data_IF_332634568232
#
_entry.id   IF_332634568232
#
_cell.length_a   1.000
_cell.length_b   1.000
_cell.length_c   1.000
_cell.angle_alpha   90.00
_cell.angle_beta   90.00
_cell.angle_gamma   90.00
#
_symmetry.space_group_name_H-M   'P 1'
#
loop_
_entity.id
_entity.type
_entity.pdbx_description
1 polymer ?
#
# COMPACT_ATOMS: atom_id res chain seq x y z
N UNK A 1 24.46 19.97 -13.49
CA UNK A 1 24.27 18.96 -12.85
C UNK A 1 22.98 18.19 -13.98
N UNK A 2 23.82 17.28 -14.43
CA UNK A 2 22.30 16.67 -15.37
C UNK A 2 21.07 16.26 -14.32
N UNK A 3 20.02 17.17 -13.86
CA UNK A 3 19.20 16.77 -13.24
C UNK A 3 18.50 15.26 -13.92
N UNK A 4 18.45 14.27 -13.90
CA UNK A 4 18.13 13.29 -14.39
C UNK A 4 16.51 13.15 -13.71
N UNK A 5 15.87 12.97 -14.57
CA UNK A 5 14.29 12.26 -14.28
C UNK A 5 13.88 11.01 -14.10
N UNK A 6 15.32 10.38 -14.43
CA UNK A 6 15.09 8.77 -13.61
C UNK A 6 14.71 8.99 -12.13
N UNK A 7 13.52 7.81 -11.77
CA UNK A 7 13.65 6.70 -10.73
C UNK A 7 14.78 6.72 -9.93
N UNK A 8 15.15 7.46 -8.31
CA UNK A 8 15.99 7.36 -7.63
C UNK A 8 16.37 6.37 -7.11
N UNK A 9 15.63 4.92 -7.29
CA UNK A 9 15.55 3.66 -6.96
C UNK A 9 15.94 2.76 -7.64
N UNK A 10 15.89 2.87 -8.88
CA UNK A 10 15.65 2.41 -9.96
C UNK A 10 16.82 2.62 -11.16
N UNK A 11 16.57 3.81 -11.37
CA UNK A 11 17.40 4.48 -12.49
C UNK A 11 16.88 3.91 -13.70
N UNK A 12 15.83 3.36 -13.98
CA UNK A 12 15.87 3.13 -15.30
C UNK A 12 14.11 3.46 -16.41
N UNK A 13 13.67 4.17 -15.15
CA UNK A 13 12.59 4.74 -15.83
C UNK A 13 12.25 6.31 -15.22
N UNK A 14 11.30 6.79 -16.06
CA UNK A 14 11.19 8.47 -15.13
C UNK A 14 10.16 8.04 -14.09
N UNK A 15 10.44 9.41 -13.15
CA UNK A 15 10.23 9.05 -11.52
C UNK A 15 8.50 9.76 -11.46
N UNK A 16 7.65 9.25 -11.78
CA UNK A 16 6.02 9.62 -11.50
C UNK A 16 5.82 9.08 -10.06
N UNK A 17 5.04 9.86 -9.54
CA UNK A 17 4.29 9.24 -8.39
C UNK A 17 3.87 7.70 -8.43
N UNK A 18 3.39 7.71 -9.55
CA UNK A 18 2.92 5.83 -9.48
C UNK A 18 3.76 5.03 -9.51
N UNK A 19 4.89 5.34 -10.54
CA UNK A 19 5.85 4.56 -10.99
C UNK A 19 6.90 4.27 -9.36
N UNK A 20 6.99 5.39 -8.82
CA UNK A 20 7.73 5.18 -7.51
C UNK A 20 7.07 4.79 -6.22
N UNK A 21 5.71 4.70 -6.10
CA UNK A 21 4.88 3.86 -5.39
C UNK A 21 4.34 2.34 -5.53
N UNK A 22 4.70 2.17 -6.95
CA UNK A 22 3.95 1.18 -7.09
C UNK A 22 4.80 0.08 -8.49
N UNK A 23 5.55 0.70 -9.13
CA UNK A 23 6.05 -0.02 -10.63
C UNK A 23 7.34 -0.07 -10.73
N UNK A 24 8.26 1.01 -9.74
CA UNK A 24 9.51 0.95 -9.45
C UNK A 24 9.86 -0.88 -8.75
N UNK A 25 10.83 -1.91 -9.19
CA UNK A 25 10.87 -2.92 -8.51
C UNK A 25 11.17 -2.81 -7.49
N UNK A 26 11.88 -1.89 -6.46
CA UNK A 26 11.34 -1.68 -4.80
C UNK A 26 10.07 -1.83 -4.40
N UNK A 27 9.54 -1.11 -4.84
CA UNK A 27 8.04 -0.81 -4.89
C UNK A 27 7.42 -2.08 -4.97
N UNK A 28 7.39 -2.50 -6.07
CA UNK A 28 6.94 -3.95 -6.64
C UNK A 28 7.13 -5.02 -5.60
N UNK A 29 8.25 -5.34 -5.27
CA UNK A 29 8.76 -6.28 -4.67
C UNK A 29 8.10 -5.97 -2.72
N UNK A 30 8.65 -4.59 -2.48
CA UNK A 30 7.78 -4.68 -1.02
C UNK A 30 6.18 -4.94 -1.21
N UNK A 31 5.15 -4.62 -2.04
CA UNK A 31 4.14 -4.65 -2.22
C UNK A 31 3.54 -6.28 -2.05
N UNK A 32 4.37 -7.44 -3.19
CA UNK A 32 4.17 -8.56 -3.02
C UNK A 32 4.76 -9.33 -1.76
N UNK A 33 5.93 -8.55 -1.03
CA UNK A 33 6.35 -8.97 0.42
C UNK A 33 5.03 -9.14 1.27
N UNK A 34 4.13 -8.18 0.92
CA UNK A 34 3.07 -7.32 1.61
C UNK A 34 1.80 -8.29 1.35
N UNK A 35 1.96 -9.16 0.49
CA UNK A 35 0.30 -9.65 -0.01
C UNK A 35 -0.07 -9.63 -1.22
N UNK A 36 0.14 -8.26 -2.39
CA UNK A 36 -0.48 -8.07 -3.08
C UNK A 36 -0.01 -8.34 -4.34
N UNK A 37 0.00 -9.47 -4.90
CA UNK A 37 0.67 -10.33 -5.69
C UNK A 37 -0.29 -10.26 -6.76
N UNK A 38 -1.79 -10.03 -6.85
CA UNK A 38 -2.29 -9.93 -7.83
C UNK A 38 -2.21 -9.01 -9.18
N UNK A 39 -2.31 -9.23 -10.31
CA UNK A 39 -1.97 -8.67 -11.86
C UNK A 39 -2.77 -7.70 -11.52
N UNK A 40 -3.67 -7.46 -11.10
CA UNK A 40 -5.07 -6.29 -10.98
C UNK A 40 -4.54 -4.87 -10.41
N UNK A 41 -3.31 -5.45 -9.07
CA UNK A 41 -3.31 -4.36 -7.86
C UNK A 41 -2.11 -3.53 -9.22
N UNK A 42 -1.90 -4.19 -9.94
CA UNK A 42 -0.87 -3.24 -10.83
C UNK A 42 -0.94 -2.79 -12.16
N UNK A 43 -2.27 -2.85 -12.38
CA UNK A 43 -2.85 -2.58 -13.62
C UNK A 43 -3.42 -1.12 -14.17
N UNK A 44 -4.05 -0.98 -12.52
CA UNK A 44 -4.28 0.84 -12.87
C UNK A 44 -3.43 1.99 -12.99
N UNK A 45 -3.91 2.45 -13.86
CA UNK A 45 -3.01 4.00 -14.54
C UNK A 45 -3.30 4.54 -13.77
N UNK A 46 -4.44 5.41 -12.93
CA UNK A 46 -4.80 6.11 -12.69
C UNK A 46 -4.79 6.12 -10.73
N UNK A 47 -3.40 7.29 -10.58
CA UNK A 47 -2.96 7.10 -9.05
C UNK A 47 -4.84 7.06 -7.55
N UNK A 48 -5.22 7.75 -8.34
CA UNK A 48 -6.37 8.16 -7.71
C UNK A 48 -7.34 7.25 -6.87
N UNK A 49 -7.73 6.42 -7.99
CA UNK A 49 -8.56 5.26 -8.35
C UNK A 49 -7.66 4.07 -7.47
N UNK A 50 -6.62 4.10 -7.84
CA UNK A 50 -5.87 3.26 -7.45
C UNK A 50 -5.46 2.78 -5.73
N UNK A 51 -5.31 4.09 -5.39
CA UNK A 51 -5.88 4.29 -4.11
C UNK A 51 -7.21 4.22 -3.20
N UNK A 52 -7.78 4.40 -4.29
CA UNK A 52 -9.68 4.42 -3.31
C UNK A 52 -9.88 2.94 -3.64
N UNK A 53 -9.29 2.59 -4.46
CA UNK A 53 -9.99 0.70 -4.76
C UNK A 53 -9.42 -0.08 -3.69
N UNK A 54 -7.76 0.39 -3.01
CA UNK A 54 -6.88 -0.46 -1.76
C UNK A 54 -7.50 0.30 -0.60
N UNK A 55 -7.74 1.03 -0.25
CA UNK A 55 -8.18 1.78 0.81
C UNK A 55 -9.54 1.54 1.96
N UNK A 56 -9.98 0.59 1.42
CA UNK A 56 -11.23 -0.15 1.70
C UNK A 56 -11.57 -1.99 1.63
N UNK A 57 -12.33 -2.46 2.72
CA UNK A 57 -12.31 -3.47 2.99
C UNK A 57 -10.94 -4.33 3.91
N UNK A 58 -10.83 -5.42 4.06
CA UNK A 58 -10.08 -6.03 5.06
C UNK A 58 -8.64 -6.18 5.26
N UNK A 59 -7.92 -5.68 3.85
CA UNK A 59 -6.64 -5.07 3.36
C UNK A 59 -6.17 -3.46 3.56
N UNK A 60 -7.65 -3.07 4.04
CA UNK A 60 -7.05 -1.39 3.66
C UNK A 60 -6.13 -1.11 4.32
N UNK A 61 -5.54 -1.42 5.77
CA UNK A 61 -4.68 -1.26 6.86
C UNK A 61 -3.37 -1.57 6.72
N UNK A 62 -3.10 -2.80 5.69
CA UNK A 62 -2.07 -3.09 5.07
C UNK A 62 -1.50 -2.51 4.04
N UNK A 63 -2.30 -2.19 2.86
CA UNK A 63 -2.08 -1.27 1.95
C UNK A 63 -1.81 0.68 2.46
N UNK A 64 -2.05 0.63 3.38
CA UNK A 64 -2.26 2.20 3.70
C UNK A 64 -1.07 2.23 4.49
N UNK A 65 -1.03 1.06 5.46
CA UNK A 65 0.73 1.24 5.90
C UNK A 65 1.95 1.34 4.82
N UNK A 66 1.52 0.36 4.12
CA UNK A 66 2.52 -0.15 3.00
C UNK A 66 2.93 1.28 1.93
N UNK A 67 1.72 1.76 1.54
CA UNK A 67 1.99 2.95 0.96
C UNK A 67 2.70 4.43 1.55
N UNK A 68 2.47 4.13 2.73
CA UNK A 68 2.93 5.36 3.44
C UNK A 68 4.25 5.14 3.93
N UNK A 69 4.85 3.77 4.04
CA UNK A 69 6.23 3.29 4.36
C UNK A 69 7.01 3.36 3.33
N UNK A 70 6.31 2.76 2.13
CA UNK A 70 7.28 3.20 0.49
C UNK A 70 7.64 4.12 -0.02
N UNK A 71 6.28 5.28 0.47
CA UNK A 71 6.65 6.64 -0.04
C UNK A 71 7.63 7.48 1.45
N UNK A 72 7.76 6.86 2.45
CA UNK A 72 9.24 7.54 3.68
C UNK A 72 10.20 6.97 2.85
N UNK A 73 10.08 5.26 2.56
CA UNK A 73 11.21 4.97 2.19
C UNK A 73 12.44 5.67 0.81
N UNK A 74 11.32 5.85 0.08
CA UNK A 74 11.60 6.91 -1.18
C UNK A 74 12.41 7.94 -0.95
N UNK A 75 11.51 8.80 -0.05
CA UNK A 75 11.85 10.08 0.23
C UNK A 75 12.99 10.54 0.68
N UNK A 76 13.80 8.98 1.90
CA UNK A 76 14.89 8.84 2.35
C UNK A 76 15.95 8.95 1.49
N UNK A 77 15.76 8.01 0.54
CA UNK A 77 16.76 8.30 -1.04
C UNK A 77 17.34 9.75 -1.75
N UNK A 78 15.82 10.03 -1.83
CA UNK A 78 15.92 11.39 -2.61
C UNK A 78 16.33 12.80 -1.46
N UNK A 79 16.34 12.31 -0.20
CA UNK A 79 17.02 13.72 0.84
C UNK A 79 17.26 13.54 1.97
N UNK A 80 17.93 12.52 2.09
CA UNK A 80 18.74 11.86 2.99
C UNK A 80 20.10 10.83 2.44
N UNK A 81 20.10 10.90 1.15
CA UNK A 81 21.36 10.33 0.77
C UNK A 81 21.39 8.69 1.25
N UNK A 82 20.30 8.10 1.61
CA UNK A 82 21.08 6.96 2.44
C UNK A 82 19.68 6.18 1.74
N UNK A 83 19.64 5.09 1.76
CA UNK A 83 18.32 3.91 1.51
C UNK A 83 18.07 2.91 2.96
N UNK A 84 16.58 2.79 2.93
CA UNK A 84 16.33 1.63 3.80
C UNK A 84 15.63 0.63 2.95
N UNK A 85 16.39 -0.85 3.73
CA UNK A 85 16.50 -2.15 3.50
C UNK A 85 14.93 -2.36 3.27
N UNK A 86 14.74 -3.42 2.27
CA UNK A 86 13.17 -3.71 1.74
C UNK A 86 12.65 -4.43 3.01
N UNK A 87 13.34 -5.33 4.09
CA UNK A 87 12.76 -6.02 4.77
C UNK A 87 12.54 -5.02 6.25
N UNK A 88 13.52 -3.97 6.54
CA UNK A 88 13.06 -2.77 7.21
C UNK A 88 11.32 -2.06 6.98
N UNK A 89 11.31 -1.90 5.61
CA UNK A 89 10.20 -1.14 5.06
C UNK A 89 9.34 -1.92 5.85
N UNK A 90 9.25 -3.22 5.04
CA UNK A 90 8.30 -4.33 5.18
C UNK A 90 7.67 -4.62 6.77
N UNK A 91 8.68 -4.57 7.54
CA UNK A 91 8.57 -4.87 9.20
C UNK A 91 7.88 -3.70 9.54
N UNK A 92 7.98 -2.66 9.24
CA UNK A 92 7.39 -1.45 9.76
C UNK A 92 5.77 -1.25 9.25
N UNK A 93 6.11 -1.22 7.85
CA UNK A 93 4.25 -1.34 6.98
C UNK A 93 3.62 -2.35 8.06
N UNK A 94 4.12 -3.51 8.16
CA UNK A 94 3.19 -4.89 9.04
C UNK A 94 2.90 -4.49 10.67
N UNK A 95 4.05 -3.73 11.11
CA UNK A 95 3.89 -3.00 12.42
C UNK A 95 2.96 -2.07 12.88
N UNK A 96 2.76 -1.11 11.33
CA UNK A 96 1.58 0.22 11.85
C UNK A 96 0.35 -0.57 11.25
N UNK A 97 0.13 -1.57 10.27
CA UNK A 97 -1.18 -1.67 9.84
C UNK A 97 -0.99 -2.66 11.30
N UNK A 98 -0.67 -3.15 11.85
CA UNK A 98 -1.72 -3.86 13.17
C UNK A 98 -1.66 -3.05 14.12
N UNK A 99 -1.44 -1.25 14.46
CA UNK A 99 -1.39 -0.37 15.40
C UNK A 99 -3.00 -0.01 14.47
N UNK A 100 -3.00 0.40 13.08
CA UNK A 100 -4.25 0.82 12.64
C UNK A 100 -5.43 -0.27 13.46
N UNK A 101 -4.96 -2.00 12.92
CA UNK A 101 -6.36 -2.60 12.66
C UNK A 101 -6.81 -2.49 14.74
N UNK A 102 -5.90 -1.89 15.47
CA UNK A 102 -6.16 -2.08 17.08
C UNK A 102 -7.00 -0.40 17.10
N UNK A 103 -6.48 0.95 16.83
CA UNK A 103 -7.18 1.63 16.86
C UNK A 103 -8.40 2.03 16.11
N UNK A 104 -8.83 0.96 15.01
CA UNK A 104 -9.92 1.64 14.15
C UNK A 104 -9.93 -0.14 13.54
N UNK A 105 -11.05 -0.79 14.70
CA UNK A 105 -11.27 -2.37 14.48
C UNK A 105 -12.63 -1.79 13.23
N UNK A 106 -13.04 -2.75 12.83
CA UNK A 106 -14.00 -3.26 11.59
C UNK A 106 -15.49 -2.97 12.35
N UNK A 107 -16.38 -2.15 12.02
CA UNK A 107 -17.75 -1.62 13.12
C UNK A 107 -18.19 -3.41 12.60
N UNK A 108 -18.40 -3.93 13.62
CA UNK A 108 -19.66 -5.01 13.66
C UNK A 108 -20.75 -4.83 12.62
N UNK A 109 -21.14 -5.21 11.61
CA UNK A 109 -22.59 -4.92 10.67
C UNK A 109 -23.44 -5.50 12.06
N UNK A 110 -24.27 -4.51 11.51
CA UNK A 110 -25.69 -4.54 12.95
C UNK A 110 -26.32 -5.90 13.13
N UNK A 111 -26.46 -6.94 13.73
CA UNK A 111 -27.09 -8.02 13.80
C UNK A 111 -28.96 -7.99 13.56
N UNK A 112 -28.96 -7.18 12.70
CA UNK A 112 -30.47 -6.84 12.70
C UNK A 112 -30.99 -7.74 11.33
N UNK A 113 -30.94 -8.58 10.79
CA UNK A 113 -31.61 -9.51 9.63
C UNK A 113 -31.35 -10.88 10.07
N UNK A 114 -31.48 -11.32 10.59
CA UNK A 114 -31.62 -13.03 11.28
C UNK A 114 -33.28 -13.01 12.04
N UNK A 115 -33.99 -12.42 12.17
CA UNK A 115 -35.29 -11.71 12.54
C UNK A 115 -36.61 -12.25 11.37
N UNK A 116 -36.00 -12.09 9.94
CA UNK A 116 -37.71 -12.27 9.22
C UNK A 116 -37.83 -13.56 8.40
N UNK A 117 -37.06 -14.56 8.56
CA UNK A 117 -37.24 -15.40 8.34
C UNK A 117 -37.90 -16.85 8.84
N UNK A 118 -38.11 -16.65 9.71
CA UNK A 118 -38.84 -18.10 10.91
C UNK A 118 -40.35 -17.21 11.26
N UNK A 119 -41.10 -16.61 10.51
CA UNK A 119 -42.55 -16.18 10.28
C UNK A 119 -43.22 -16.83 9.56
N UNK A 120 -42.31 -18.06 8.65
CA UNK A 120 -43.43 -18.49 7.99
C UNK A 120 -43.36 -20.30 7.69
N UNK A 121 -44.24 -20.83 9.07
CA UNK A 121 -44.74 -21.89 8.90
C UNK A 121 -46.61 -21.83 9.27
#
# INVERSE_FOLDING_TARGET
MSTSNLCSRCQTSEEFILHCIRDCPFAMNLWKTLGFINVNFFSNMNLLDWIKSHSNGSAANIFLAGFWWNWKARNIVCVGNDSIELFSVVSEARRLSSLLSVCFPPQHAPESYTLHFLASF
#
